data_IF_751312549960
#
_entry.id   IF_751312549960
#
_cell.length_a   1.000
_cell.length_b   1.000
_cell.length_c   1.000
_cell.angle_alpha   90.00
_cell.angle_beta   90.00
_cell.angle_gamma   90.00
#
_symmetry.space_group_name_H-M   'P 1'
#
loop_
_entity.id
_entity.type
_entity.pdbx_description
1 polymer ?
#
# COMPACT_ATOMS: atom_id res chain seq x y z
N UNK A 1 6.89 -12.19 -1.12
CA UNK A 1 7.19 -11.06 -1.45
C UNK A 1 7.15 -10.80 -2.44
N UNK A 2 7.09 -10.00 -3.35
CA UNK A 2 6.21 -9.36 -4.68
C UNK A 2 6.66 -7.87 -4.96
N UNK A 3 7.02 -7.76 -5.86
CA UNK A 3 7.65 -6.25 -6.34
C UNK A 3 6.52 -6.00 -7.24
N UNK A 4 5.94 -4.82 -7.05
CA UNK A 4 4.85 -3.93 -7.60
C UNK A 4 5.48 -3.39 -8.80
N UNK A 5 4.98 -3.44 -10.15
CA UNK A 5 5.47 -2.42 -11.07
C UNK A 5 4.20 -1.27 -11.24
N UNK A 6 4.74 -0.24 -9.90
CA UNK A 6 3.61 0.74 -9.84
C UNK A 6 3.35 1.51 -10.94
N UNK A 7 4.90 2.19 -11.78
CA UNK A 7 4.94 2.92 -12.38
C UNK A 7 4.27 2.60 -14.02
N UNK A 8 4.40 1.34 -14.36
CA UNK A 8 4.04 0.60 -15.69
C UNK A 8 2.23 0.97 -15.71
N UNK A 9 1.71 1.29 -14.33
CA UNK A 9 0.37 1.53 -14.43
C UNK A 9 -0.39 2.75 -13.93
N UNK A 10 0.61 3.81 -14.36
CA UNK A 10 0.29 5.26 -13.78
C UNK A 10 0.14 5.33 -12.24
N UNK A 11 0.55 4.41 -11.60
CA UNK A 11 0.17 4.45 -9.82
C UNK A 11 1.12 5.11 -9.10
N UNK A 12 0.97 6.97 -8.65
CA UNK A 12 1.60 7.37 -7.70
C UNK A 12 2.02 6.55 -6.76
N UNK A 13 3.37 6.39 -6.50
CA UNK A 13 3.94 5.34 -5.52
C UNK A 13 3.37 6.36 -3.84
N UNK A 14 3.61 7.86 -3.65
CA UNK A 14 3.17 8.36 -2.42
C UNK A 14 1.53 7.76 -2.44
N UNK A 15 0.74 8.21 -3.51
CA UNK A 15 -0.76 8.12 -3.42
C UNK A 15 -0.92 6.55 -2.80
N UNK A 16 -0.36 5.83 -3.36
CA UNK A 16 -0.78 3.96 -3.15
C UNK A 16 0.20 4.04 -1.62
N UNK A 17 0.88 4.71 -0.79
CA UNK A 17 1.45 4.51 0.47
C UNK A 17 0.12 4.86 1.37
N UNK A 18 -0.14 6.06 1.31
CA UNK A 18 -1.29 6.71 1.82
C UNK A 18 -2.76 6.63 1.62
N UNK A 19 -2.82 5.47 0.73
CA UNK A 19 -4.15 4.40 0.45
C UNK A 19 -4.11 3.68 1.30
N UNK A 20 -2.86 3.22 1.51
CA UNK A 20 -2.62 1.71 1.99
C UNK A 20 -2.95 2.16 3.26
N UNK A 21 -2.06 3.26 4.23
CA UNK A 21 -2.65 3.81 5.27
C UNK A 21 -4.00 3.80 5.94
N UNK A 22 -4.83 4.55 5.04
CA UNK A 22 -6.28 4.69 5.05
C UNK A 22 -7.17 3.47 5.55
N UNK A 23 -6.01 2.60 4.93
CA UNK A 23 -7.28 0.89 4.81
C UNK A 23 -6.50 -0.08 5.89
N UNK A 24 -5.24 0.84 6.62
CA UNK A 24 -4.27 0.43 8.05
C UNK A 24 -3.78 -0.46 7.50
N UNK A 25 -2.81 -0.97 6.24
CA UNK A 25 -1.66 -1.51 5.61
C UNK A 25 -0.69 -0.30 5.03
N UNK A 26 0.43 -1.03 5.74
CA UNK A 26 1.68 -0.70 6.34
C UNK A 26 2.49 -1.25 4.81
N UNK A 27 2.35 -0.01 4.10
CA UNK A 27 3.30 -0.32 2.81
C UNK A 27 4.55 0.81 3.00
N UNK A 28 5.56 -0.07 2.26
CA UNK A 28 7.11 0.28 1.54
C UNK A 28 7.43 0.54 0.35
N UNK A 29 6.15 1.25 -0.10
CA UNK A 29 6.87 2.01 -1.68
C UNK A 29 5.86 0.57 -2.60
N UNK A 30 7.14 -0.02 -3.66
CA UNK A 30 6.17 -0.90 -4.35
C UNK A 30 6.73 -2.23 -4.23
N UNK A 31 7.21 -2.66 -3.13
CA UNK A 31 7.43 -4.05 -2.21
C UNK A 31 6.59 -4.22 -1.60
N UNK A 32 6.05 -5.68 -1.84
CA UNK A 32 4.59 -6.16 -1.24
C UNK A 32 5.32 -7.49 -0.64
N UNK A 33 4.72 -7.25 0.93
CA UNK A 33 5.63 -8.30 1.64
C UNK A 33 4.20 -8.96 2.47
N UNK A 34 3.65 -10.11 2.26
CA UNK A 34 2.83 -10.92 3.25
C UNK A 34 3.38 -11.84 4.12
N UNK A 35 2.96 -11.88 4.94
CA UNK A 35 3.70 -12.63 6.26
C UNK A 35 2.95 -14.20 6.31
N UNK A 36 3.33 -15.42 6.34
CA UNK A 36 2.75 -16.56 6.11
C UNK A 36 1.38 -17.12 7.28
N UNK A 37 1.07 -15.63 7.96
CA UNK A 37 -0.13 -15.60 8.72
C UNK A 37 -0.77 -14.37 8.37
N UNK A 38 -1.38 -14.49 7.24
CA UNK A 38 -2.00 -12.70 7.13
C UNK A 38 -3.45 -13.15 7.68
N UNK A 39 -4.17 -12.36 8.47
CA UNK A 39 -5.74 -12.24 8.59
C UNK A 39 -6.25 -12.12 7.82
N UNK A 40 -7.54 -12.66 7.78
CA UNK A 40 -9.39 -11.88 7.38
C UNK A 40 -9.23 -10.30 6.56
N UNK A 41 -8.95 -10.08 7.98
CA UNK A 41 -9.14 -8.29 7.90
C UNK A 41 -8.07 -7.51 6.94
N UNK A 42 -6.68 -8.11 7.02
CA UNK A 42 -5.56 -7.95 6.57
C UNK A 42 -5.96 -7.75 4.76
N UNK A 43 -6.81 -9.14 4.66
CA UNK A 43 -6.82 -9.77 2.97
C UNK A 43 -8.18 -8.54 2.56
N UNK A 44 -9.08 -8.09 3.87
CA UNK A 44 -10.21 -7.40 3.34
C UNK A 44 -9.67 -5.88 2.90
N UNK A 45 -8.61 -5.40 3.54
CA UNK A 45 -8.08 -3.83 3.69
C UNK A 45 -7.12 -4.20 1.90
N UNK A 46 -6.60 -5.52 2.23
CA UNK A 46 -5.72 -5.52 0.70
C UNK A 46 -6.95 -5.09 -0.58
N UNK A 47 -7.90 -6.56 -0.59
CA UNK A 47 -8.90 -5.79 -1.74
C UNK A 47 -9.32 -4.30 -1.97
N UNK A 48 -9.77 -3.38 -0.78
CA UNK A 48 -10.19 -2.27 -0.70
C UNK A 48 -8.91 -1.36 -1.43
N UNK A 49 -7.74 -1.73 -0.88
CA UNK A 49 -6.56 -0.79 -1.48
C UNK A 49 -6.13 -1.01 -2.98
N UNK A 50 -6.47 -2.08 -3.60
CA UNK A 50 -6.02 -2.43 -4.62
C UNK A 50 -7.33 -1.93 -5.90
N UNK A 51 -8.54 -2.68 -5.10
CA UNK A 51 -9.53 -1.91 -5.47
C UNK A 51 -9.93 -0.20 -6.27
N UNK A 52 -9.31 0.13 -5.18
CA UNK A 52 -9.26 1.90 -5.58
C UNK A 52 -8.09 2.23 -6.00
N UNK A 53 -7.12 1.62 -6.06
CA UNK A 53 -6.05 1.89 -6.99
C UNK A 53 -6.14 1.97 -8.44
N UNK A 54 -6.95 0.54 -8.80
CA UNK A 54 -6.74 0.18 -9.97
C UNK A 54 -8.18 0.35 -10.54
N UNK A 55 -9.14 1.00 -9.95
CA UNK A 55 -10.34 1.00 -10.58
C UNK A 55 -10.64 2.43 -10.64
N UNK A 56 -10.40 3.31 -9.77
CA UNK A 56 -10.24 4.66 -8.97
C UNK A 56 -11.48 4.59 -8.28
N UNK A 57 -11.84 3.94 -7.51
CA UNK A 57 -12.91 4.02 -6.85
C UNK A 57 -13.36 4.07 -5.32
N UNK A 58 -13.10 4.74 -4.61
CA UNK A 58 -13.59 4.43 -3.14
C UNK A 58 -14.38 3.47 -2.89
N UNK A 59 -13.45 2.55 -2.17
CA UNK A 59 -14.44 1.08 -1.62
C UNK A 59 -14.97 1.65 -0.20
N UNK A 60 -16.19 0.90 -0.15
CA UNK A 60 -16.81 0.87 0.76
C UNK A 60 -16.40 0.40 2.21
N UNK A 61 -15.61 1.26 3.38
CA UNK A 61 -14.66 0.62 4.77
C UNK A 61 -14.66 1.71 5.56
N UNK A 62 -14.46 1.11 6.76
CA UNK A 62 -14.13 2.21 7.82
C UNK A 62 -12.35 2.34 7.23
N UNK A 63 -11.92 3.65 7.65
CA UNK A 63 -11.15 4.67 7.32
C UNK A 63 -10.49 4.14 8.80
N UNK A 64 -8.96 3.82 8.64
CA UNK A 64 -8.23 3.58 9.43
C UNK A 64 -7.30 4.83 9.70
N UNK A 65 -7.22 5.90 11.14
CA UNK A 65 -6.08 7.13 11.66
C UNK A 65 -4.43 6.49 10.98
N UNK A 66 -4.17 6.96 10.12
CA UNK A 66 -2.55 6.96 10.03
C UNK A 66 -1.80 7.20 11.05
N UNK A 67 -0.82 6.29 11.40
CA UNK A 67 -0.25 6.63 12.87
C UNK A 67 1.45 7.21 12.17
N UNK A 68 1.78 7.44 10.61
CA UNK A 68 3.22 7.40 10.33
C UNK A 68 2.76 8.15 9.32
N UNK A 69 3.84 8.89 8.67
CA UNK A 69 3.92 10.03 7.26
C UNK A 69 4.13 9.21 6.26
N UNK A 70 3.96 9.00 4.84
CA UNK A 70 4.51 8.72 3.68
C UNK A 70 5.78 9.19 3.31
N UNK A 71 6.66 10.00 3.80
CA UNK A 71 7.75 10.39 3.81
C UNK A 71 9.11 9.24 4.47
N UNK A 72 8.19 8.89 5.70
CA UNK A 72 9.36 8.18 6.34
C UNK A 72 8.80 6.45 6.63
N UNK A 73 7.61 6.22 5.29
CA UNK A 73 7.42 5.13 4.32
C UNK A 73 8.48 4.85 3.65
N UNK A 74 8.62 6.02 2.81
CA UNK A 74 9.36 5.61 1.83
C UNK A 74 10.85 5.23 2.09
N UNK A 75 11.46 4.05 1.63
CA UNK A 75 13.18 3.64 1.37
C UNK A 75 13.92 4.80 0.77
N UNK A 76 14.57 4.94 1.76
CA UNK A 76 15.56 6.19 1.31
C UNK A 76 17.24 4.70 1.06
N UNK A 77 17.23 5.19 -0.61
CA UNK A 77 17.98 4.19 -1.28
C UNK A 77 19.44 4.62 -0.91
N UNK A 78 19.66 3.74 -0.07
CA UNK A 78 21.27 3.17 -0.72
C UNK A 78 21.56 2.81 -2.02
N UNK A 79 21.55 3.19 -3.17
CA UNK A 79 21.92 2.33 -4.16
C UNK A 79 22.35 1.48 -4.34
N UNK A 80 22.69 0.00 -4.69
CA UNK A 80 23.44 -0.77 -4.35
C UNK A 80 24.53 -0.90 -5.71
N UNK A 81 25.50 -0.32 -5.68
CA UNK A 81 26.54 -0.56 -7.02
C UNK A 81 26.52 -1.68 -7.01
#
# INVERSE_FOLDING_TARGET
>A
MVWLDLYAHNIDTNGFIELGDKYGLRIRGSRFVVHYQIGEEAIDSLRKLFTEVLQGKESSGKKAEADHSAEELKMKGKGVE
#
